data_IF_954195007093
#
_entry.id   IF_954195007093
#
_cell.length_a   1.000
_cell.length_b   1.000
_cell.length_c   1.000
_cell.angle_alpha   90.00
_cell.angle_beta   90.00
_cell.angle_gamma   90.00
#
_symmetry.space_group_name_H-M   'P 1'
#
loop_
_entity.id
_entity.type
_entity.pdbx_description
1 polymer ?
#
# COMPACT_ATOMS: atom_id res chain seq x y z
N UNK A 1 -1.07 9.57 -26.39
CA UNK A 1 -0.54 10.85 -25.03
C UNK A 1 0.08 10.35 -23.93
N UNK A 2 0.63 11.35 -23.39
CA UNK A 2 1.13 10.62 -21.86
C UNK A 2 0.64 12.01 -21.15
N UNK A 3 -0.26 11.48 -19.50
CA UNK A 3 -0.84 12.77 -18.87
C UNK A 3 0.05 13.91 -18.72
N UNK A 4 -0.50 14.74 -18.02
CA UNK A 4 0.66 15.63 -17.25
C UNK A 4 0.92 15.49 -16.30
N UNK A 5 0.07 14.72 -15.10
CA UNK A 5 0.35 13.86 -14.20
C UNK A 5 0.82 12.60 -14.26
N UNK A 6 2.13 11.54 -14.54
CA UNK A 6 1.64 10.44 -13.94
C UNK A 6 2.82 10.07 -12.64
N UNK A 7 1.98 8.88 -12.28
CA UNK A 7 2.92 8.56 -11.07
C UNK A 7 4.60 8.41 -11.47
N UNK A 8 5.28 8.47 -9.91
CA UNK A 8 6.71 8.47 -9.80
C UNK A 8 7.32 6.80 -9.76
N UNK A 9 6.16 5.93 -9.04
CA UNK A 9 6.45 4.48 -8.33
C UNK A 9 4.97 3.84 -8.93
N UNK A 10 5.30 2.66 -9.12
CA UNK A 10 3.98 1.78 -9.37
C UNK A 10 3.91 1.06 -7.72
N UNK A 11 2.56 0.88 -7.44
CA UNK A 11 2.13 0.40 -6.05
C UNK A 11 1.62 -1.14 -6.35
N UNK A 12 1.61 -2.20 -5.66
CA UNK A 12 0.62 -3.10 -5.51
C UNK A 12 0.79 -3.63 -4.25
N UNK A 13 -0.42 -4.39 -3.76
CA UNK A 13 -0.45 -5.15 -2.41
C UNK A 13 -1.26 -6.37 -3.12
N UNK A 14 -0.16 -6.99 -2.10
CA UNK A 14 -0.69 -9.06 -2.29
C UNK A 14 -0.80 -9.38 -0.70
N UNK A 15 -2.43 -10.10 -1.12
CA UNK A 15 -2.73 -10.90 0.34
C UNK A 15 -2.76 -12.70 0.15
N UNK A 16 -2.19 -12.98 0.94
CA UNK A 16 -2.52 -14.65 0.35
C UNK A 16 -2.83 -15.28 2.05
N UNK A 17 -3.98 -14.60 2.59
CA UNK A 17 -4.31 -14.91 3.65
C UNK A 17 -5.34 -16.17 3.62
N UNK A 18 -5.90 -16.04 1.71
CA UNK A 18 -6.65 -17.49 1.01
C UNK A 18 -6.10 -18.89 1.02
N UNK A 19 -4.02 -18.99 1.21
CA UNK A 19 -3.47 -19.52 1.89
C UNK A 19 -3.97 -20.63 3.23
N UNK A 20 -4.07 -20.08 3.76
CA UNK A 20 -4.53 -20.27 4.93
C UNK A 20 -5.90 -20.09 5.62
N UNK A 21 -6.95 -19.66 5.48
CA UNK A 21 -8.32 -19.53 5.72
C UNK A 21 -8.82 -21.06 5.58
N UNK A 22 -8.45 -22.12 3.99
CA UNK A 22 -9.11 -23.41 4.13
C UNK A 22 -8.54 -24.08 5.21
N UNK A 23 -7.38 -23.69 5.76
CA UNK A 23 -6.81 -24.88 6.48
C UNK A 23 -7.28 -24.83 8.05
N UNK A 24 -7.94 -23.84 8.28
CA UNK A 24 -8.71 -23.18 9.26
C UNK A 24 -7.69 -22.16 10.40
N UNK A 25 -6.97 -21.41 10.01
CA UNK A 25 -5.91 -21.31 10.52
C UNK A 25 -6.11 -19.70 10.65
N UNK A 26 -6.96 -19.54 12.08
CA UNK A 26 -7.63 -18.72 12.64
C UNK A 26 -7.12 -18.92 14.09
N UNK A 27 -6.21 -17.94 14.29
CA UNK A 27 -5.85 -17.71 15.67
C UNK A 27 -6.92 -17.38 16.86
N UNK A 28 -6.57 -17.20 17.98
CA UNK A 28 -7.97 -16.30 18.70
C UNK A 28 -8.47 -15.31 18.29
N UNK A 29 -9.31 -14.71 18.83
CA UNK A 29 -10.22 -14.20 18.03
C UNK A 29 -9.55 -12.54 18.04
N UNK A 30 -8.69 -12.45 18.93
CA UNK A 30 -8.06 -11.21 18.99
C UNK A 30 -6.12 -11.50 18.43
N UNK A 31 -5.87 -12.47 18.60
CA UNK A 31 -4.50 -12.71 17.15
C UNK A 31 -3.83 -11.68 16.57
N UNK A 32 -5.11 -11.43 15.22
CA UNK A 32 -4.84 -10.57 14.19
C UNK A 32 -4.37 -11.00 13.11
N UNK A 33 -3.54 -12.39 13.06
CA UNK A 33 -2.66 -13.50 12.22
C UNK A 33 -2.94 -12.68 11.04
N UNK A 34 -4.23 -13.01 10.42
CA UNK A 34 -4.47 -13.26 9.07
C UNK A 34 -4.19 -12.16 9.02
N UNK A 35 -4.75 -10.82 9.86
CA UNK A 35 -4.37 -9.62 8.84
C UNK A 35 -3.25 -8.84 8.77
N UNK A 36 -1.82 -9.86 9.23
CA UNK A 36 -0.91 -9.96 9.14
C UNK A 36 -0.17 -10.09 7.73
N UNK A 37 -0.75 -11.30 6.91
CA UNK A 37 -0.59 -12.06 5.45
C UNK A 37 -0.89 -11.33 4.84
N UNK A 38 -0.49 -10.32 4.74
CA UNK A 38 0.00 -9.69 3.43
C UNK A 38 1.28 -8.51 2.88
N UNK A 39 1.36 -7.68 1.99
CA UNK A 39 2.71 -6.81 1.97
C UNK A 39 2.24 -5.88 1.05
N UNK A 40 2.57 -4.51 0.93
CA UNK A 40 2.36 -3.76 0.34
C UNK A 40 3.64 -3.03 -0.24
N UNK A 41 3.85 -2.69 -1.73
CA UNK A 41 5.25 -2.60 -2.57
C UNK A 41 4.84 -0.87 -3.20
N UNK A 42 6.34 -0.16 -3.03
CA UNK A 42 6.52 0.52 -3.61
C UNK A 42 7.35 0.46 -4.76
N UNK A 43 7.63 0.17 -6.20
CA UNK A 43 8.44 0.46 -7.10
C UNK A 43 9.17 1.26 -7.49
N UNK A 44 10.15 1.88 -7.55
CA UNK A 44 10.43 3.35 -8.36
C UNK A 44 11.13 2.26 -9.60
N UNK A 45 12.12 3.67 -10.14
CA UNK A 45 12.95 3.16 -11.38
C UNK A 45 14.23 2.39 -10.89
N UNK A 46 14.73 2.41 -9.26
CA UNK A 46 15.60 2.23 -8.96
C UNK A 46 15.53 1.57 -7.82
N UNK A 47 14.79 1.49 -7.45
CA UNK A 47 14.13 0.84 -6.15
C UNK A 47 13.21 0.12 -6.28
N UNK A 48 12.83 -1.21 -4.96
CA UNK A 48 11.83 -1.64 -4.49
C UNK A 48 11.62 -1.62 -3.30
N UNK A 49 10.60 -1.58 -2.44
CA UNK A 49 10.85 -1.11 -1.10
C UNK A 49 9.01 -1.95 -0.48
N UNK A 50 9.52 -3.49 0.65
CA UNK A 50 8.43 -4.25 0.74
C UNK A 50 8.20 -3.89 1.85
N UNK A 51 6.52 -3.80 2.79
CA UNK A 51 6.61 -3.45 3.78
C UNK A 51 5.50 -4.92 3.91
N UNK A 52 5.53 -5.72 4.89
CA UNK A 52 5.16 -6.95 5.39
C UNK A 52 4.35 -6.73 6.18
N UNK A 53 2.60 -7.04 6.65
CA UNK A 53 1.96 -7.08 7.65
C UNK A 53 2.59 -7.40 9.00
N UNK A 54 3.30 -8.00 9.57
CA UNK A 54 3.72 -8.33 10.29
C UNK A 54 4.91 -7.76 11.01
N UNK A 55 5.24 -6.38 10.29
CA UNK A 55 6.14 -5.06 10.56
C UNK A 55 7.53 -5.50 9.94
N UNK A 56 8.14 -6.86 9.38
CA UNK A 56 9.26 -6.71 8.34
C UNK A 56 8.41 -6.18 7.24
N UNK A 57 10.28 -5.67 6.73
CA UNK A 57 10.52 -4.90 5.71
C UNK A 57 11.80 -5.43 4.59
N UNK A 58 11.83 -5.25 3.42
CA UNK A 58 12.77 -5.31 2.14
C UNK A 58 12.33 -3.97 1.54
N UNK A 59 14.21 -3.99 1.31
CA UNK A 59 14.07 -2.83 0.26
C UNK A 59 15.35 -3.50 -0.99
N UNK A 60 15.08 -3.04 -1.69
CA UNK A 60 15.72 -3.96 -3.08
C UNK A 60 16.72 -2.85 -4.02
N UNK A 61 17.80 -3.01 -4.39
CA UNK A 61 18.08 -2.05 -5.41
C UNK A 61 18.31 -2.54 -7.12
N UNK A 62 17.36 -2.12 -7.40
CA UNK A 62 16.96 -2.72 -9.08
C UNK A 62 17.77 -1.59 -9.79
N UNK A 63 18.64 -0.60 -9.55
CA UNK A 63 19.32 -0.07 -10.18
C UNK A 63 20.76 -0.87 -10.82
N UNK A 64 21.31 -1.70 -9.43
CA UNK A 64 22.23 -2.39 -9.59
C UNK A 64 22.17 -3.60 -9.55
N UNK A 65 20.33 -4.54 -9.58
CA UNK A 65 19.96 -5.59 -9.77
C UNK A 65 18.36 -5.49 -10.34
N UNK A 66 18.15 -5.96 -11.19
CA UNK A 66 16.87 -5.55 -11.68
C UNK A 66 16.18 -7.06 -11.58
N UNK A 67 17.05 -7.95 -10.99
CA UNK A 67 16.18 -8.70 -10.07
C UNK A 67 15.48 -9.58 -9.14
N UNK A 68 15.83 -8.11 -8.09
CA UNK A 68 15.25 -8.46 -6.89
C UNK A 68 15.89 -9.09 -5.97
N UNK A 69 17.65 -9.36 -6.20
CA UNK A 69 18.16 -10.57 -5.26
C UNK A 69 19.26 -9.70 -4.66
N UNK A 70 19.63 -8.33 -4.73
CA UNK A 70 20.55 -7.11 -3.81
C UNK A 70 19.26 -6.25 -2.98
N UNK A 71 19.51 -6.56 -1.64
CA UNK A 71 19.42 -5.86 -0.51
C UNK A 71 19.97 -4.67 -0.46
N UNK A 72 19.26 -3.74 0.20
CA UNK A 72 19.76 -2.21 1.08
C UNK A 72 19.29 -1.98 2.03
N UNK A 73 20.18 -1.64 2.74
CA UNK A 73 19.64 -1.05 4.51
C UNK A 73 20.10 -0.05 4.93
N UNK A 74 20.31 0.75 4.03
CA UNK A 74 20.75 2.35 4.39
C UNK A 74 19.55 2.78 4.21
N UNK A 75 19.28 3.37 5.95
CA UNK A 75 18.29 4.44 5.99
C UNK A 75 17.84 5.49 5.12
N UNK A 76 18.91 6.10 4.89
CA UNK A 76 19.05 6.92 4.13
C UNK A 76 18.25 6.78 3.04
N UNK A 77 17.93 5.75 1.85
CA UNK A 77 17.67 5.51 0.93
C UNK A 77 16.25 4.03 1.52
N UNK A 78 16.65 3.85 2.43
CA UNK A 78 14.81 2.82 2.77
C UNK A 78 13.86 3.76 3.21
N UNK A 79 14.20 4.73 4.04
CA UNK A 79 13.10 5.63 4.96
C UNK A 79 12.27 6.55 3.61
N UNK A 80 12.92 7.39 2.62
CA UNK A 80 11.96 8.04 1.62
C UNK A 80 11.16 6.88 0.87
N UNK A 81 11.05 5.58 0.99
CA UNK A 81 10.63 4.63 0.35
C UNK A 81 9.50 4.25 1.00
N UNK A 82 9.93 4.03 2.44
CA UNK A 82 8.52 4.04 3.48
C UNK A 82 7.66 5.22 3.59
N UNK A 83 8.20 6.29 3.45
CA UNK A 83 7.17 7.44 3.64
C UNK A 83 6.28 7.80 2.15
N UNK A 84 7.03 7.38 1.21
CA UNK A 84 6.25 7.38 -0.40
C UNK A 84 5.04 6.30 -0.26
N UNK A 85 5.37 5.32 0.67
CA UNK A 85 4.18 4.33 0.93
C UNK A 85 3.32 4.68 1.84
N UNK A 86 3.61 5.43 2.74
CA UNK A 86 2.27 6.01 3.97
C UNK A 86 2.00 6.77 3.59
N UNK A 87 2.56 7.98 2.68
CA UNK A 87 1.91 8.85 1.85
C UNK A 87 0.83 8.55 0.81
N UNK A 88 1.42 7.74 -0.47
CA UNK A 88 0.31 6.78 -0.81
C UNK A 88 -0.39 5.75 -0.45
N UNK A 89 -0.53 5.37 0.53
CA UNK A 89 -1.93 4.87 1.84
C UNK A 89 -2.54 6.04 2.17
N UNK A 90 -2.11 7.07 2.72
CA UNK A 90 -3.44 7.94 2.99
C UNK A 90 -3.99 9.19 1.41
N UNK A 91 -3.24 8.99 0.52
CA UNK A 91 -4.10 9.25 -0.59
C UNK A 91 -5.17 8.68 -1.12
N UNK A 92 -5.03 7.16 -0.72
CA UNK A 92 -5.83 6.33 -1.33
C UNK A 92 -6.93 5.55 -0.11
N UNK A 93 -7.06 6.08 0.97
CA UNK A 93 -7.80 5.57 1.62
C UNK A 93 -9.45 6.29 0.97
N UNK A 94 -10.42 5.50 1.67
CA UNK A 94 -12.10 5.22 1.03
C UNK A 94 -12.18 6.96 1.02
N UNK A 95 -12.65 7.06 0.06
CA UNK A 95 -13.50 9.38 -0.17
C UNK A 95 -14.23 9.05 -0.27
N UNK A 96 -15.29 8.12 -0.47
CA UNK A 96 -16.86 7.79 -0.80
C UNK A 96 -17.60 9.43 -0.03
N UNK A 97 -17.34 9.33 1.68
CA UNK A 97 -17.57 10.40 2.16
C UNK A 97 -16.73 11.77 2.38
N UNK A 98 -15.52 11.44 2.01
CA UNK A 98 -14.71 12.37 2.86
C UNK A 98 -14.34 13.75 1.96
N UNK A 99 -15.19 13.58 0.67
CA UNK A 99 -15.04 14.89 -0.10
C UNK A 99 -16.08 15.83 0.57
N UNK A 100 -17.18 15.61 0.66
CA UNK A 100 -18.68 16.12 1.34
C UNK A 100 -18.33 17.09 2.63
N UNK A 101 -18.77 18.58 2.27
CA UNK A 101 -18.68 18.82 3.88
C UNK A 101 -20.43 19.34 3.86
N UNK A 102 -20.84 19.04 5.17
CA UNK A 102 -22.21 19.09 5.78
C UNK A 102 -22.47 20.47 6.03
N UNK A 103 -22.30 21.34 5.15
CA UNK A 103 -23.12 22.66 5.30
C UNK A 103 -23.90 22.85 4.23
N UNK A 104 -24.96 23.95 4.97
CA UNK A 104 -25.86 24.78 4.16
C UNK A 104 -26.81 23.43 2.73
N UNK A 105 -26.61 22.55 3.34
CA UNK A 105 -27.41 20.95 2.25
C UNK A 105 -26.42 20.29 1.87
N UNK A 106 -24.63 20.51 1.76
CA UNK A 106 -23.97 19.50 1.28
C UNK A 106 -23.04 20.86 0.34
N UNK A 107 -21.98 20.71 0.88
CA UNK A 107 -20.86 21.40 -0.71
C UNK A 107 -19.71 19.69 -0.67
N UNK A 108 -19.27 20.91 -2.03
CA UNK A 108 -18.22 19.44 -2.12
C UNK A 108 -18.24 18.94 -3.20
N UNK A 109 -17.72 17.36 -3.03
CA UNK A 109 -17.41 16.41 -3.77
C UNK A 109 -19.10 15.64 -2.98
N UNK A 110 -20.27 15.31 -3.67
CA UNK A 110 -20.93 14.49 -3.34
C UNK A 110 -20.66 13.26 -3.31
N UNK A 111 -21.29 12.29 -2.22
CA UNK A 111 -20.98 10.42 -2.36
C UNK A 111 -21.45 10.05 -3.74
N UNK A 112 -20.92 9.24 -4.73
CA UNK A 112 -21.76 8.56 -5.81
C UNK A 112 -22.91 8.02 -4.75
N UNK A 113 -23.94 7.95 -6.07
CA UNK A 113 -24.74 7.18 -5.19
C UNK A 113 -25.22 5.81 -4.90
N UNK A 114 -25.71 4.73 -4.29
CA UNK A 114 -25.58 3.67 -3.57
C UNK A 114 -25.75 2.66 -5.70
N UNK A 115 -24.65 1.81 -5.38
CA UNK A 115 -24.69 1.11 -6.23
C UNK A 115 -26.23 0.08 -6.44
N UNK A 116 -27.07 0.45 -7.22
CA UNK A 116 -28.65 -0.33 -7.06
C UNK A 116 -28.14 -1.90 -7.86
#
# INVERSE_FOLDING_TARGET
DRPVRWRTAAHYEWDWRDTFIPAGVVGEPWDRGLERYNLAVVRTDSHAYVQFGTGDWLCYDLAADPTWQTLVTEPAVVLPLAQQMLLWRQHHLDRQLTGMLLRDGGIGRLPDPSPV
#
